data_IF_110737381120
#
_entry.id   IF_110737381120
#
_cell.length_a   1.000
_cell.length_b   1.000
_cell.length_c   1.000
_cell.angle_alpha   90.00
_cell.angle_beta   90.00
_cell.angle_gamma   90.00
#
_symmetry.space_group_name_H-M   'P 1'
#
loop_
_entity.id
_entity.type
_entity.pdbx_description
1 polymer ?
#
# COMPACT_ATOMS: atom_id res chain seq x y z
N UNK A 1 -57.54 -4.84 -8.40
CA UNK A 1 -57.03 -3.30 -8.33
C UNK A 1 -55.92 -3.21 -7.99
N UNK A 2 -54.73 -3.07 -8.59
CA UNK A 2 -54.19 -2.22 -9.85
C UNK A 2 -53.29 -2.79 -10.70
N UNK A 3 -53.61 -3.13 -11.82
CA UNK A 3 -53.00 -3.34 -13.20
C UNK A 3 -50.76 -3.29 -13.15
N UNK A 4 -50.67 -4.07 -13.86
CA UNK A 4 -48.88 -4.64 -13.93
C UNK A 4 -48.72 -2.99 -15.05
N UNK A 5 -47.61 -2.86 -15.31
CA UNK A 5 -47.19 -2.12 -15.65
C UNK A 5 -45.59 -2.49 -16.58
N UNK A 6 -45.86 -1.97 -17.76
CA UNK A 6 -44.51 -2.83 -18.91
C UNK A 6 -44.09 -1.87 -20.23
N UNK A 7 -42.75 -2.31 -20.02
CA UNK A 7 -42.13 -1.91 -21.28
C UNK A 7 -42.14 -0.26 -21.85
N UNK A 8 -40.45 -0.05 -22.52
CA UNK A 8 -40.53 0.68 -23.42
C UNK A 8 -38.90 0.10 -23.66
N UNK A 9 -38.67 -0.15 -24.92
CA UNK A 9 -36.86 -0.17 -25.50
C UNK A 9 -37.26 1.11 -26.91
N UNK A 10 -36.39 1.20 -26.54
CA UNK A 10 -35.80 2.77 -27.78
C UNK A 10 -34.58 2.39 -28.07
N UNK A 11 -34.80 2.02 -28.93
CA UNK A 11 -33.63 1.70 -30.72
C UNK A 11 -33.83 3.18 -31.30
N UNK A 12 -32.37 3.29 -31.64
CA UNK A 12 -32.17 4.54 -32.58
C UNK A 12 -30.85 4.26 -32.62
N UNK A 13 -29.96 3.83 -34.14
CA UNK A 13 -30.12 3.63 -35.03
C UNK A 13 -30.08 5.23 -35.60
N UNK A 14 -29.20 5.36 -36.77
CA UNK A 14 -28.91 6.70 -37.00
C UNK A 14 -27.39 6.42 -36.70
N UNK A 15 -25.84 5.75 -37.74
CA UNK A 15 -26.18 6.37 -38.91
C UNK A 15 -26.41 7.74 -39.78
N UNK A 16 -24.77 8.31 -39.29
CA UNK A 16 -24.57 9.14 -40.10
C UNK A 16 -23.25 9.06 -40.23
N UNK A 17 -22.83 8.39 -41.24
CA UNK A 17 -22.51 9.34 -42.74
C UNK A 17 -21.57 10.31 -41.96
N UNK A 18 -20.31 9.91 -42.35
CA UNK A 18 -18.62 10.63 -42.57
C UNK A 18 -17.69 10.01 -43.59
N UNK A 19 -18.46 10.22 -44.63
CA UNK A 19 -17.53 10.80 -45.65
C UNK A 19 -16.14 10.05 -45.48
N UNK A 20 -15.94 9.48 -46.47
CA UNK A 20 -15.65 9.23 -47.83
C UNK A 20 -14.81 10.56 -48.29
N UNK A 21 -13.59 10.69 -47.76
CA UNK A 21 -12.52 11.78 -48.13
C UNK A 21 -11.05 11.82 -47.51
N UNK A 22 -10.00 11.20 -47.94
CA UNK A 22 -8.46 11.14 -48.21
C UNK A 22 -7.82 9.74 -47.90
N UNK A 23 -8.56 9.24 -49.87
CA UNK A 23 -7.34 8.82 -50.69
C UNK A 23 -5.84 9.90 -51.04
N UNK A 24 -4.73 9.48 -50.19
CA UNK A 24 -3.48 10.12 -50.78
C UNK A 24 -2.69 10.05 -49.88
N UNK A 25 -1.67 8.74 -49.46
CA UNK A 25 -0.46 8.36 -49.39
C UNK A 25 0.08 7.52 -49.78
N UNK A 26 0.86 7.09 -51.02
CA UNK A 26 1.36 6.16 -52.30
C UNK A 26 2.63 6.27 -51.54
N UNK A 27 3.20 6.50 -50.15
CA UNK A 27 5.19 7.66 -50.06
C UNK A 27 5.32 7.16 -48.70
N UNK A 28 5.03 6.45 -48.62
CA UNK A 28 5.58 5.94 -46.97
C UNK A 28 7.00 5.09 -47.23
N UNK A 29 7.54 5.39 -47.16
CA UNK A 29 9.26 4.81 -46.87
C UNK A 29 8.90 3.79 -46.17
N UNK A 30 9.49 2.67 -46.28
CA UNK A 30 9.18 1.22 -45.33
C UNK A 30 10.83 1.28 -45.90
N UNK A 31 11.76 2.68 -44.54
CA UNK A 31 12.81 1.98 -43.91
C UNK A 31 13.01 0.24 -43.65
N UNK A 32 13.37 -0.68 -43.82
CA UNK A 32 13.86 -1.86 -43.02
C UNK A 32 15.01 -1.45 -42.54
N UNK A 33 14.98 -1.18 -40.84
CA UNK A 33 16.13 -0.96 -40.04
C UNK A 33 15.97 -0.31 -38.26
N UNK A 34 14.66 -0.76 -37.96
CA UNK A 34 14.51 -0.63 -36.92
C UNK A 34 14.30 -2.09 -36.03
N UNK A 35 15.45 -2.89 -36.37
CA UNK A 35 16.15 -3.92 -35.86
C UNK A 35 16.60 -3.48 -34.53
N UNK A 36 16.80 -3.15 -33.55
CA UNK A 36 17.74 -3.22 -32.30
C UNK A 36 17.93 -1.85 -31.66
N UNK A 37 17.16 -1.51 -30.97
CA UNK A 37 17.34 -0.89 -29.77
C UNK A 37 16.20 -0.84 -28.74
N UNK A 38 15.71 -2.41 -28.87
CA UNK A 38 14.58 -2.72 -27.41
C UNK A 38 16.23 -2.08 -26.29
N UNK A 39 16.58 -0.94 -26.01
CA UNK A 39 17.76 -1.00 -24.98
C UNK A 39 16.66 -1.36 -24.06
N UNK A 40 17.04 -2.50 -23.27
CA UNK A 40 17.07 -2.50 -21.77
C UNK A 40 17.68 -1.49 -21.15
N UNK A 41 16.87 -0.45 -20.82
CA UNK A 41 16.62 0.46 -19.65
C UNK A 41 16.78 -0.29 -18.94
N UNK A 42 17.94 -1.38 -18.22
CA UNK A 42 18.11 -2.04 -17.16
C UNK A 42 18.41 -1.21 -16.28
N UNK A 43 17.36 -0.91 -15.96
CA UNK A 43 17.16 0.18 -14.46
C UNK A 43 17.68 0.44 -13.66
N UNK A 44 18.92 1.47 -13.92
CA UNK A 44 20.16 1.86 -13.22
C UNK A 44 19.49 1.64 -11.86
N UNK A 45 20.42 0.21 -11.09
CA UNK A 45 20.25 -0.32 -9.31
C UNK A 45 20.33 0.90 -8.93
N UNK A 46 20.97 1.86 -9.13
CA UNK A 46 21.04 3.20 -8.48
C UNK A 46 20.49 4.28 -8.64
N UNK A 47 19.60 3.80 -9.10
CA UNK A 47 18.43 5.08 -9.38
C UNK A 47 17.45 4.96 -7.94
N UNK A 48 17.85 4.26 -6.84
CA UNK A 48 17.53 4.78 -5.77
C UNK A 48 18.48 5.95 -5.29
N UNK A 49 17.27 7.05 -5.69
CA UNK A 49 17.65 8.68 -5.90
C UNK A 49 17.59 8.91 -4.12
N UNK A 50 19.10 8.94 -3.73
CA UNK A 50 19.64 9.55 -3.13
C UNK A 50 19.15 11.01 -2.76
N UNK A 51 18.59 11.54 -2.90
CA UNK A 51 18.02 12.77 -3.28
C UNK A 51 17.07 13.80 -2.79
N UNK A 52 15.78 12.69 -1.85
CA UNK A 52 14.94 13.33 -1.10
C UNK A 52 15.26 12.98 0.60
N UNK A 53 16.43 14.02 0.98
CA UNK A 53 17.02 13.69 2.25
C UNK A 53 15.63 13.43 3.21
N UNK A 54 14.68 14.29 2.87
CA UNK A 54 13.61 14.31 3.82
C UNK A 54 12.56 13.21 3.58
N UNK A 55 12.80 12.41 2.36
CA UNK A 55 12.03 11.28 2.81
C UNK A 55 12.50 9.89 3.33
N UNK A 56 13.83 9.60 3.32
CA UNK A 56 14.92 9.10 3.69
C UNK A 56 14.52 9.48 5.48
N UNK A 57 14.76 10.09 5.79
CA UNK A 57 14.58 10.46 7.27
C UNK A 57 12.98 10.02 7.66
N UNK A 58 11.77 10.19 6.81
CA UNK A 58 10.61 10.11 6.94
C UNK A 58 10.47 8.52 7.57
N UNK A 59 11.26 7.97 6.18
CA UNK A 59 11.48 6.32 6.35
C UNK A 59 11.51 5.19 7.52
N UNK A 60 13.49 6.57 7.75
CA UNK A 60 13.83 5.57 8.96
C UNK A 60 13.29 6.20 10.46
N UNK A 61 11.90 7.52 10.77
CA UNK A 61 11.39 7.83 11.60
C UNK A 61 10.05 6.79 11.79
N UNK A 62 9.92 6.12 11.28
CA UNK A 62 8.60 5.13 10.63
C UNK A 62 9.05 3.53 10.90
N UNK A 63 10.06 3.41 10.14
CA UNK A 63 10.59 1.97 10.98
C UNK A 63 11.10 2.33 12.39
N UNK A 64 11.55 3.29 13.17
CA UNK A 64 11.94 3.09 14.10
C UNK A 64 10.27 2.98 15.21
N UNK A 65 9.59 3.73 14.26
CA UNK A 65 8.23 3.80 15.42
C UNK A 65 7.70 2.44 14.93
N UNK A 66 7.85 1.38 14.50
CA UNK A 66 7.36 -0.08 13.98
C UNK A 66 8.22 -1.01 14.91
N UNK A 67 9.69 -0.34 15.39
CA UNK A 67 10.34 -1.36 16.28
C UNK A 67 9.79 -1.08 17.83
N UNK A 68 10.05 0.33 17.77
CA UNK A 68 9.06 0.70 19.40
C UNK A 68 7.96 -0.16 20.16
N UNK A 69 6.62 0.05 18.88
CA UNK A 69 5.66 -1.04 18.93
C UNK A 69 5.35 -2.22 19.25
N UNK A 70 6.65 -2.69 18.33
CA UNK A 70 6.96 -4.27 18.78
C UNK A 70 7.36 -4.36 19.67
N UNK A 71 8.69 -3.36 20.60
CA UNK A 71 9.26 -3.96 21.93
C UNK A 71 8.06 -3.56 23.18
N UNK A 72 7.06 -2.31 22.97
CA UNK A 72 5.60 -2.07 23.30
C UNK A 72 4.80 -3.56 23.83
N UNK A 73 4.55 -3.94 22.28
CA UNK A 73 3.86 -5.01 22.63
C UNK A 73 4.47 -6.23 23.33
N UNK A 74 5.65 -6.73 22.98
CA UNK A 74 6.71 -7.90 23.91
C UNK A 74 6.30 -7.38 25.45
N UNK A 75 6.29 -6.55 25.99
CA UNK A 75 6.37 -6.00 27.07
C UNK A 75 5.03 -5.58 27.61
N UNK A 76 4.07 -5.31 26.91
CA UNK A 76 2.79 -5.35 27.32
C UNK A 76 2.52 -6.92 27.20
N UNK A 77 2.75 -7.90 26.74
CA UNK A 77 2.12 -9.41 26.56
C UNK A 77 2.89 -9.51 27.83
N UNK A 78 4.07 -9.95 28.02
CA UNK A 78 5.15 -10.27 29.42
C UNK A 78 4.44 -9.48 30.75
N UNK A 79 3.87 -8.44 30.77
CA UNK A 79 3.00 -7.74 31.98
C UNK A 79 1.52 -8.28 31.87
N UNK A 80 1.21 -9.06 31.08
CA UNK A 80 -0.30 -9.20 30.56
C UNK A 80 -0.63 -10.79 31.54
N UNK A 81 0.54 -11.34 31.72
CA UNK A 81 0.17 -12.80 32.74
C UNK A 81 1.05 -12.69 34.17
N UNK A 82 0.01 -12.45 35.24
CA UNK A 82 0.39 -12.64 36.49
C UNK A 82 0.58 -13.80 36.98
N UNK A 83 1.60 -14.68 37.70
CA UNK A 83 1.35 -15.85 38.29
C UNK A 83 0.50 -15.31 39.67
N UNK A 84 -0.63 -16.39 39.94
CA UNK A 84 -0.94 -16.29 41.83
C UNK A 84 -0.63 -17.68 42.14
N UNK A 85 0.23 -17.63 43.11
CA UNK A 85 0.13 -18.73 44.09
C UNK A 85 -1.43 -18.88 45.03
N UNK A 86 -1.74 -19.82 44.36
CA UNK A 86 -2.96 -19.99 45.68
C UNK A 86 -2.93 -21.77 46.35
N UNK A 87 -2.89 -21.70 47.82
CA UNK A 87 -3.21 -22.76 48.37
C UNK A 87 -3.83 -23.40 47.65
N UNK A 88 -3.37 -25.29 47.73
CA UNK A 88 -3.75 -25.86 47.26
C UNK A 88 -5.18 -26.17 48.00
N UNK A 89 -6.51 -26.52 47.76
CA UNK A 89 -7.80 -26.79 47.80
C UNK A 89 -7.88 -28.61 48.41
N UNK A 90 -6.84 -29.05 47.75
CA UNK A 90 -7.32 -30.68 47.96
C UNK A 90 -5.84 -30.60 48.86
N UNK A 91 -6.37 -31.47 50.31
CA UNK A 91 -5.06 -31.40 51.90
C UNK A 91 -3.80 -32.16 51.48
N UNK A 92 -3.19 -31.99 50.60
CA UNK A 92 -1.99 -32.52 50.05
C UNK A 92 -1.10 -30.93 50.85
N UNK A 93 -0.42 -31.51 51.87
CA UNK A 93 0.04 -30.29 52.56
C UNK A 93 1.46 -29.76 51.91
N UNK A 94 1.29 -29.00 51.23
CA UNK A 94 2.65 -28.37 50.40
C UNK A 94 2.38 -27.71 49.36
N UNK A 95 1.56 -28.11 48.03
CA UNK A 95 1.43 -28.22 47.14
C UNK A 95 0.78 -26.56 46.78
N UNK A 96 1.64 -25.83 45.97
CA UNK A 96 1.24 -24.44 45.43
C UNK A 96 0.92 -24.93 44.26
N UNK A 97 -0.97 -24.31 44.16
CA UNK A 97 -1.41 -24.09 42.77
C UNK A 97 -1.23 -23.50 41.94
N UNK A 98 -0.01 -23.01 40.59
CA UNK A 98 0.21 -21.86 39.91
C UNK A 98 -0.68 -21.49 39.20
N UNK A 99 -1.51 -20.33 40.01
CA UNK A 99 -2.73 -19.92 38.19
C UNK A 99 -2.36 -18.77 37.72
N UNK A 100 -2.32 -19.19 36.18
CA UNK A 100 -2.34 -17.79 35.37
C UNK A 100 -3.38 -16.64 35.63
N UNK A 101 -3.38 -15.93 36.05
CA UNK A 101 -4.31 -14.71 35.73
C UNK A 101 -3.83 -13.85 34.50
N UNK A 102 -4.54 -13.80 33.49
CA UNK A 102 -4.35 -12.77 32.82
C UNK A 102 -5.26 -11.44 32.79
N UNK A 103 -4.38 -10.49 32.48
CA UNK A 103 -5.00 -9.07 33.05
C UNK A 103 -5.10 -8.44 31.36
N UNK A 104 -6.76 -8.28 31.11
CA UNK A 104 -7.44 -7.89 30.10
C UNK A 104 -6.82 -6.91 29.90
N UNK A 105 -6.60 -6.02 30.55
CA UNK A 105 -5.54 -4.13 30.23
C UNK A 105 -5.17 -4.69 29.30
N UNK A 106 -3.69 -5.18 29.70
CA UNK A 106 -2.22 -5.79 29.45
C UNK A 106 -2.16 -6.27 27.78
N UNK A 107 -3.29 -6.78 27.81
CA UNK A 107 -3.45 -7.74 26.86
C UNK A 107 -4.17 -7.23 25.82
N UNK A 108 -5.53 -6.58 25.70
CA UNK A 108 -5.89 -5.21 25.04
C UNK A 108 -4.89 -4.42 24.34
N UNK A 109 -3.95 -3.48 25.35
CA UNK A 109 -2.51 -2.89 24.81
C UNK A 109 -2.08 -3.52 24.14
N UNK A 110 -1.19 -4.78 24.11
CA UNK A 110 -0.44 -5.62 23.52
C UNK A 110 -1.21 -6.08 22.13
N UNK A 111 -2.59 -6.26 21.72
CA UNK A 111 -3.59 -6.27 20.49
C UNK A 111 -3.26 -4.92 19.75
N UNK A 112 -3.43 -4.04 20.50
CA UNK A 112 -3.29 -2.49 20.19
C UNK A 112 -2.47 -1.98 19.49
N UNK A 113 -1.09 -2.57 19.94
CA UNK A 113 0.09 -2.05 19.78
C UNK A 113 0.51 -3.04 18.58
N UNK A 114 0.53 -4.01 18.48
CA UNK A 114 1.05 -5.36 17.30
C UNK A 114 -0.09 -4.63 16.12
N UNK A 115 -1.75 -4.01 16.23
CA UNK A 115 -2.47 -3.43 14.80
C UNK A 115 -1.75 -2.30 14.51
N UNK A 116 -1.50 -1.42 15.29
CA UNK A 116 -1.02 0.21 14.91
C UNK A 116 0.54 -0.39 14.57
N UNK A 117 1.60 -1.48 14.72
CA UNK A 117 3.04 -1.53 14.34
C UNK A 117 2.23 -1.82 12.41
N UNK A 118 1.46 -2.93 12.66
CA UNK A 118 1.16 -3.73 11.14
C UNK A 118 0.74 -2.21 10.07
N UNK A 119 -0.08 -1.57 10.84
CA UNK A 119 -0.85 -0.28 9.83
C UNK A 119 0.57 0.70 9.17
N UNK A 120 1.72 0.48 10.55
CA UNK A 120 2.64 1.54 10.11
C UNK A 120 3.80 0.96 9.38
N UNK A 121 3.22 -0.46 8.80
CA UNK A 121 4.61 -0.72 8.37
C UNK A 121 3.90 -1.38 6.77
N UNK A 122 2.68 -0.97 7.08
CA UNK A 122 1.69 -1.23 5.24
C UNK A 122 2.09 0.03 4.96
N UNK A 123 1.99 1.60 5.56
CA UNK A 123 2.35 2.43 5.05
C UNK A 123 3.83 2.95 4.66
N UNK A 124 4.53 2.31 5.11
CA UNK A 124 5.62 1.98 4.65
C UNK A 124 6.53 1.46 3.58
N UNK A 125 5.73 0.21 3.57
CA UNK A 125 5.85 -0.89 2.35
C UNK A 125 5.11 0.14 1.34
N UNK A 126 3.79 0.72 1.43
CA UNK A 126 3.14 1.26 0.70
C UNK A 126 4.13 2.67 -0.17
N UNK A 127 4.67 3.27 0.71
CA UNK A 127 6.07 4.53 0.36
C UNK A 127 7.01 3.64 -0.51
N UNK A 128 7.42 2.25 0.15
CA UNK A 128 8.25 2.06 -0.79
C UNK A 128 7.80 1.36 -2.05
N UNK A 129 6.86 0.62 -2.30
CA UNK A 129 6.00 0.30 -3.58
C UNK A 129 5.96 1.36 -4.67
N UNK A 130 5.17 2.09 -4.40
CA UNK A 130 4.79 3.30 -5.09
C UNK A 130 5.78 4.63 -5.67
N UNK A 131 6.78 3.67 -5.48
CA UNK A 131 8.11 4.35 -6.09
C UNK A 131 8.12 5.75 -6.88
N UNK A 132 8.62 6.78 -6.21
CA UNK A 132 8.73 8.10 -6.82
C UNK A 132 8.89 8.27 -8.14
N UNK A 133 6.96 8.36 -8.47
CA UNK A 133 7.06 9.33 -9.56
C UNK A 133 7.55 10.14 -9.83
N UNK A 134 8.60 10.64 -10.96
CA UNK A 134 9.24 11.73 -10.85
C UNK A 134 8.33 12.32 -11.49
N UNK A 135 7.98 13.74 -11.03
CA UNK A 135 7.57 14.69 -10.90
C UNK A 135 7.15 14.99 -12.73
N UNK A 136 6.37 14.74 -13.33
CA UNK A 136 6.33 15.40 -15.09
C UNK A 136 6.91 16.66 -15.02
N UNK A 137 8.25 17.06 -15.21
CA UNK A 137 8.21 18.46 -15.53
C UNK A 137 7.45 19.22 -16.34
N UNK A 138 6.78 20.04 -16.01
CA UNK A 138 5.89 20.71 -16.23
C UNK A 138 7.17 22.00 -16.88
N UNK A 139 7.49 21.76 -18.61
CA UNK A 139 8.22 22.70 -19.36
C UNK A 139 7.39 24.23 -19.34
N UNK A 140 6.61 24.74 -18.50
CA UNK A 140 6.60 26.36 -18.66
C UNK A 140 7.47 26.94 -19.47
N UNK A 141 6.61 27.62 -20.60
CA UNK A 141 7.24 27.12 -22.07
C UNK A 141 8.50 29.28 -22.16
N UNK A 142 8.52 28.95 -23.03
CA UNK A 142 8.82 30.60 -23.92
C UNK A 142 9.27 29.91 -25.29
N UNK A 143 7.98 30.43 -26.35
CA UNK A 143 8.23 30.75 -27.38
C UNK A 143 7.37 31.93 -28.18
N UNK A 144 7.69 32.96 -28.04
CA UNK A 144 7.40 34.22 -28.20
C UNK A 144 7.48 34.49 -29.73
N UNK A 145 6.55 34.21 -30.91
CA UNK A 145 6.05 35.05 -32.15
C UNK A 145 6.54 36.19 -31.71
N UNK A 146 7.47 36.26 -32.99
CA UNK A 146 8.05 37.96 -33.50
C UNK A 146 7.78 38.13 -34.44
#
# INVERSE_FOLDING_TARGET
MTSPQPHHPSARQGAQDRELGQDSDPGQDREPGQETEFTAEQGDPTATGLGEPRRVAVAGAELLVVLALVLVTWWAWGRGTVLVDMPAVTGEQGAVQQVTRSLGNWQAAAIGAATAAGLVLLDLCRQLWLGPRPGRRTRAGTGRPG
#
